data_IF_212943760070
#
_entry.id   IF_212943760070
#
_cell.length_a   1.000
_cell.length_b   1.000
_cell.length_c   1.000
_cell.angle_alpha   90.00
_cell.angle_beta   90.00
_cell.angle_gamma   90.00
#
_symmetry.space_group_name_H-M   'P 1'
#
loop_
_entity.id
_entity.type
_entity.pdbx_description
1 polymer ?
#
# COMPACT_ATOMS: atom_id res chain seq x y z
N UNK A 1 -13.45 1.80 3.12
CA UNK A 1 -12.97 1.39 4.73
C UNK A 1 -13.51 0.37 5.42
N UNK A 2 -14.22 -0.72 5.31
CA UNK A 2 -14.53 -1.19 6.44
C UNK A 2 -14.31 -1.07 7.48
N UNK A 3 -14.92 -1.57 9.16
CA UNK A 3 -15.00 -1.28 10.11
C UNK A 3 -13.54 -2.06 10.49
N UNK A 4 -13.35 -3.49 10.08
CA UNK A 4 -12.21 -4.15 10.21
C UNK A 4 -10.94 -4.16 10.23
N UNK A 5 -11.01 -3.60 8.51
CA UNK A 5 -9.31 -2.65 7.90
C UNK A 5 -9.31 -1.65 8.64
N UNK A 6 -10.16 -1.11 9.33
CA UNK A 6 -10.14 0.34 10.62
C UNK A 6 -9.46 -0.12 11.60
N UNK A 7 -9.73 -1.36 12.64
CA UNK A 7 -9.71 -1.94 13.32
C UNK A 7 -7.71 -2.14 13.04
N UNK A 8 -7.57 -3.33 12.03
CA UNK A 8 -6.54 -4.03 11.58
C UNK A 8 -5.54 -2.38 11.65
N UNK A 9 -5.78 -1.21 11.14
CA UNK A 9 -4.99 -0.14 10.92
C UNK A 9 -4.50 0.37 12.32
N UNK A 10 -5.58 0.04 13.29
CA UNK A 10 -5.65 0.86 14.68
C UNK A 10 -4.62 -0.25 15.27
N UNK A 11 -4.93 -1.61 15.65
CA UNK A 11 -3.78 -2.28 16.17
C UNK A 11 -2.69 -2.46 15.61
N UNK A 12 -1.93 -2.42 14.09
CA UNK A 12 -0.65 -1.97 13.60
C UNK A 12 -0.22 -0.97 14.19
N UNK A 13 -0.61 0.34 14.42
CA UNK A 13 -0.51 1.71 15.00
C UNK A 13 -0.21 1.67 16.39
N UNK A 14 -1.48 1.16 17.15
CA UNK A 14 -0.93 0.19 18.78
C UNK A 14 0.59 -0.30 19.22
N UNK A 15 1.44 0.05 19.74
CA UNK A 15 2.48 -0.78 20.16
C UNK A 15 2.15 -1.67 20.86
N UNK A 16 3.79 -2.48 20.47
CA UNK A 16 3.13 -4.03 21.19
C UNK A 16 2.42 -4.18 21.71
N UNK A 17 2.40 -3.73 22.98
CA UNK A 17 1.58 -4.00 24.63
C UNK A 17 -0.06 -3.41 24.77
N UNK A 18 -0.47 -2.47 23.76
CA UNK A 18 -1.54 -1.97 23.96
C UNK A 18 -2.71 -2.36 22.48
N UNK A 19 -3.02 -3.82 22.31
CA UNK A 19 -4.14 -4.38 21.68
C UNK A 19 -5.32 -4.07 22.28
N UNK A 20 -6.23 -3.71 21.53
CA UNK A 20 -8.22 -3.92 21.85
C UNK A 20 -8.29 -4.73 22.74
N UNK A 21 -9.41 -4.41 23.79
CA UNK A 21 -9.97 -5.32 24.80
C UNK A 21 -11.44 -6.02 24.15
N UNK A 22 -12.22 -6.91 23.79
CA UNK A 22 -13.22 -6.94 23.61
C UNK A 22 -14.27 -6.05 23.14
N UNK A 23 -14.63 -5.44 24.39
CA UNK A 23 -15.49 -4.22 24.47
C UNK A 23 -14.93 -3.11 24.04
N UNK A 24 -13.71 -2.41 23.62
CA UNK A 24 -13.09 -1.53 23.22
C UNK A 24 -13.40 -1.57 21.55
N UNK A 25 -13.27 -3.03 21.51
CA UNK A 25 -13.31 -3.42 19.77
C UNK A 25 -14.90 -2.99 19.48
N UNK A 26 -15.70 -3.43 20.27
CA UNK A 26 -17.02 -3.29 20.13
C UNK A 26 -17.72 -2.20 20.38
N UNK A 27 -17.05 -0.94 20.96
CA UNK A 27 -17.36 0.00 20.81
C UNK A 27 -16.52 1.04 19.93
N UNK A 28 -15.42 0.85 19.23
CA UNK A 28 -14.98 1.00 17.82
C UNK A 28 -16.11 0.66 17.01
N UNK A 29 -16.26 -0.49 16.86
CA UNK A 29 -17.47 -1.15 15.53
C UNK A 29 -18.66 0.00 15.66
N UNK A 30 -19.27 -0.26 16.93
CA UNK A 30 -20.25 0.98 16.60
C UNK A 30 -20.68 2.15 16.63
N UNK A 31 -19.13 3.35 16.97
CA UNK A 31 -19.12 4.36 16.47
C UNK A 31 -18.64 4.26 15.18
N UNK A 32 -17.85 3.25 14.25
CA UNK A 32 -17.40 3.18 12.96
C UNK A 32 -19.06 3.62 12.05
N UNK A 33 -19.97 2.60 12.53
CA UNK A 33 -20.98 2.24 11.87
C UNK A 33 -22.23 3.22 11.80
N UNK A 34 -21.65 4.10 12.96
CA UNK A 34 -22.15 5.25 13.14
C UNK A 34 -23.69 5.65 14.02
N UNK A 35 -23.27 4.46 15.36
CA UNK A 35 -24.26 4.72 16.38
C UNK A 35 -24.60 5.62 17.12
N UNK A 36 -25.36 6.14 17.64
CA UNK A 36 -25.18 7.82 18.02
C UNK A 36 -25.03 7.82 19.60
N UNK A 37 -25.42 6.50 20.33
CA UNK A 37 -25.48 6.93 21.58
C UNK A 37 -24.42 5.91 22.50
N UNK A 38 -24.55 6.09 23.19
CA UNK A 38 -23.85 4.78 24.47
C UNK A 38 -24.81 4.09 25.59
N UNK A 39 -25.95 5.08 25.20
CA UNK A 39 -27.11 4.17 25.77
C UNK A 39 -27.77 3.18 24.96
N UNK A 40 -27.84 3.43 23.60
CA UNK A 40 -27.93 2.39 22.50
C UNK A 40 -27.25 1.16 22.19
N UNK A 41 -25.91 1.77 22.78
CA UNK A 41 -24.74 0.65 22.71
C UNK A 41 -25.02 -0.50 23.91
N UNK A 42 -25.40 0.11 25.03
CA UNK A 42 -25.76 -0.67 25.97
C UNK A 42 -26.87 -1.42 25.86
N UNK A 43 -27.90 -1.26 25.19
CA UNK A 43 -29.01 -2.02 24.96
C UNK A 43 -28.70 -3.79 24.02
N UNK A 44 -27.39 -2.95 23.46
CA UNK A 44 -27.01 -4.06 22.61
C UNK A 44 -26.20 -5.20 23.23
N UNK A 45 -25.16 -4.66 24.57
CA UNK A 45 -24.34 -5.52 25.04
C UNK A 45 -25.10 -6.00 26.70
N UNK A 46 -23.98 -6.84 27.11
CA UNK A 46 -24.06 -6.96 28.71
C UNK A 46 -23.52 -6.03 29.70
N UNK A 47 -23.93 -4.86 29.10
CA UNK A 47 -22.78 -4.06 30.02
C UNK A 47 -23.54 -2.47 29.97
N UNK A 48 -23.56 -2.09 31.30
CA UNK A 48 -24.44 -0.47 31.43
C UNK A 48 -23.94 0.63 30.62
N UNK A 49 -24.39 1.58 30.23
CA UNK A 49 -24.19 2.76 29.85
C UNK A 49 -23.19 3.71 30.55
N UNK A 50 -23.35 3.50 31.72
CA UNK A 50 -21.72 4.13 33.16
C UNK A 50 -20.80 3.67 32.29
N UNK A 51 -20.64 2.06 32.50
CA UNK A 51 -19.14 1.50 31.95
C UNK A 51 -18.96 1.41 30.43
N UNK A 52 -19.82 1.44 30.00
CA UNK A 52 -19.42 1.55 28.43
C UNK A 52 -19.01 3.18 28.03
N UNK A 53 -19.83 4.19 28.96
CA UNK A 53 -18.80 5.60 28.67
C UNK A 53 -17.72 5.63 29.40
N UNK A 54 -16.98 4.87 30.40
CA UNK A 54 -15.93 5.11 31.00
C UNK A 54 -15.02 4.44 30.00
N UNK A 55 -14.94 3.37 29.72
CA UNK A 55 -14.48 2.04 28.33
C UNK A 55 -14.33 3.08 27.50
N UNK A 56 -15.14 3.72 27.02
CA UNK A 56 -15.18 4.52 25.26
C UNK A 56 -14.15 5.83 26.15
N UNK A 57 -14.43 6.57 26.92
CA UNK A 57 -13.31 7.37 27.70
C UNK A 57 -11.81 7.17 27.57
N UNK A 58 -11.52 5.63 27.91
CA UNK A 58 -10.43 5.18 28.22
C UNK A 58 -9.46 4.97 26.69
N UNK A 59 -10.45 4.22 25.86
CA UNK A 59 -10.32 3.95 24.32
C UNK A 59 -9.80 5.18 23.60
N UNK A 60 -10.69 6.29 23.66
CA UNK A 60 -10.09 7.55 22.79
C UNK A 60 -8.73 8.18 23.73
N UNK A 61 -8.79 8.49 24.57
CA UNK A 61 -7.85 8.85 25.50
C UNK A 61 -6.24 7.70 25.23
N UNK A 62 -6.39 6.48 24.83
CA UNK A 62 -5.56 5.54 24.76
C UNK A 62 -4.73 5.77 23.30
N UNK A 63 -5.84 6.14 22.03
CA UNK A 63 -6.05 5.84 20.31
C UNK A 63 -5.28 7.65 20.50
N UNK A 64 -5.51 8.99 21.66
CA UNK A 64 -5.24 9.78 21.31
C UNK A 64 -3.45 10.33 21.80
N UNK A 65 -3.00 9.20 23.18
CA UNK A 65 -1.79 9.10 23.23
C UNK A 65 -0.71 8.14 22.25
N UNK A 66 -0.93 7.64 20.77
CA UNK A 66 -0.57 7.28 20.39
C UNK A 66 -0.05 8.05 19.58
N UNK A 67 1.43 7.78 19.33
CA UNK A 67 2.26 8.95 18.70
C UNK A 67 1.95 8.83 16.81
N UNK A 68 1.44 7.38 16.19
CA UNK A 68 1.55 7.76 14.86
C UNK A 68 0.22 8.95 14.48
N UNK A 69 -0.73 9.40 15.23
CA UNK A 69 -2.03 9.86 14.89
C UNK A 69 -1.81 11.23 15.22
N UNK A 70 -1.05 11.73 16.13
CA UNK A 70 -0.74 13.12 16.45
C UNK A 70 -1.61 14.04 16.80
N UNK A 71 -3.01 13.53 16.99
CA UNK A 71 -3.95 14.33 17.41
C UNK A 71 -4.88 13.77 18.39
N UNK A 72 -5.64 14.64 18.72
CA UNK A 72 -6.62 14.27 19.88
C UNK A 72 -8.31 13.17 18.98
N UNK A 73 -7.92 12.30 19.70
CA UNK A 73 -9.39 10.93 18.98
C UNK A 73 -10.34 11.20 19.52
N UNK A 74 -11.31 10.69 19.36
CA UNK A 74 -13.08 11.26 19.61
C UNK A 74 -13.64 10.68 19.07
N UNK A 75 -15.03 10.24 19.34
CA UNK A 75 -16.26 9.28 18.48
C UNK A 75 -16.07 9.97 17.38
N UNK A 76 -16.40 11.54 16.97
CA UNK A 76 -16.84 11.99 16.30
C UNK A 76 -15.76 12.00 15.25
N UNK A 77 -14.48 12.25 15.65
CA UNK A 77 -13.73 12.83 14.27
C UNK A 77 -12.97 11.30 14.06
N UNK A 78 -13.71 10.03 14.34
CA UNK A 78 -12.11 8.42 14.51
C UNK A 78 -11.86 8.58 12.88
N UNK A 79 -13.27 8.45 12.34
CA UNK A 79 -12.94 8.00 10.17
C UNK A 79 -12.05 8.96 10.05
N UNK A 80 -12.07 10.77 10.54
CA UNK A 80 -11.25 11.47 9.67
C UNK A 80 -9.65 10.74 10.55
N UNK A 81 -9.64 10.59 11.14
CA UNK A 81 -8.30 10.68 12.11
C UNK A 81 -7.52 9.73 11.27
N UNK A 82 -8.36 8.45 11.33
CA UNK A 82 -7.83 7.26 10.57
C UNK A 82 -7.22 7.43 9.30
N UNK A 83 -8.08 8.22 8.41
CA UNK A 83 -7.80 9.03 6.98
C UNK A 83 -7.11 9.82 6.75
N UNK A 84 -6.73 10.47 7.80
CA UNK A 84 -5.36 11.47 7.35
C UNK A 84 -4.34 10.57 8.06
N UNK A 85 -4.62 10.06 9.12
CA UNK A 85 -3.26 8.88 9.32
C UNK A 85 -2.95 7.88 7.92
N UNK A 86 -3.89 7.07 7.31
CA UNK A 86 -3.45 6.92 5.88
C UNK A 86 -3.27 8.11 4.70
N UNK A 87 -3.37 8.90 4.91
CA UNK A 87 -2.86 9.54 3.71
C UNK A 87 -1.33 10.44 4.16
N UNK A 88 -1.56 10.52 5.64
CA UNK A 88 0.23 11.11 5.56
C UNK A 88 1.13 9.63 5.50
N UNK A 89 0.83 8.68 5.93
CA UNK A 89 1.89 7.17 5.58
C UNK A 89 1.96 6.92 3.91
N UNK A 90 0.97 7.35 3.16
CA UNK A 90 1.09 7.05 1.88
C UNK A 90 2.36 8.43 1.15
N UNK A 91 1.86 9.64 2.32
CA UNK A 91 3.17 10.99 2.14
C UNK A 91 4.49 10.72 2.64
N UNK A 92 4.07 9.89 3.94
CA UNK A 92 5.54 9.91 4.45
C UNK A 92 6.94 9.10 3.60
N UNK A 93 5.98 8.07 2.85
CA UNK A 93 7.13 7.78 1.55
C UNK A 93 7.94 8.88 0.53
N UNK A 94 7.31 9.84 0.38
CA UNK A 94 7.19 10.83 -0.16
C UNK A 94 8.46 11.50 0.30
N UNK A 95 8.13 11.86 1.74
CA UNK A 95 9.62 12.60 2.65
C UNK A 95 10.76 12.12 2.67
N UNK A 96 10.86 10.91 2.74
CA UNK A 96 12.15 10.06 2.79
C UNK A 96 12.71 10.23 1.25
N UNK A 97 12.26 10.38 0.18
CA UNK A 97 12.70 11.07 -1.21
C UNK A 97 12.86 12.25 -1.28
N UNK A 98 12.64 13.26 -0.20
CA UNK A 98 12.88 14.80 -0.61
C UNK A 98 13.83 15.28 0.19
N UNK A 99 14.99 14.19 1.52
CA UNK A 99 15.75 14.12 1.58
C UNK A 99 16.92 14.17 0.77
N UNK A 100 17.14 13.49 -0.04
CA UNK A 100 17.48 13.00 -1.68
C UNK A 100 17.44 14.33 -2.17
N UNK A 101 17.17 15.51 -2.14
CA UNK A 101 17.41 16.51 -2.36
C UNK A 101 18.04 17.56 -2.23
N UNK A 102 19.41 17.54 -1.57
CA UNK A 102 19.80 19.04 -1.72
C UNK A 102 21.11 19.17 -3.05
N UNK A 103 20.84 19.72 -3.88
CA UNK A 103 21.82 20.38 -5.07
C UNK A 103 22.70 21.18 -4.00
N UNK A 104 24.25 20.89 -4.27
CA UNK A 104 25.28 21.50 -4.35
C UNK A 104 25.82 22.58 -3.10
N UNK A 105 26.76 21.50 -2.21
CA UNK A 105 27.37 22.43 -0.73
C UNK A 105 27.47 22.61 -0.05
N UNK A 106 27.30 21.73 1.24
CA UNK A 106 27.63 22.32 2.43
C UNK A 106 27.68 20.83 3.18
N UNK A 107 28.59 20.81 4.28
CA UNK A 107 28.84 19.68 4.75
C UNK A 107 28.36 19.83 5.78
N UNK A 108 27.56 18.49 6.05
CA UNK A 108 26.86 18.58 7.22
C UNK A 108 26.42 16.74 7.86
N UNK A 109 27.04 16.79 9.18
CA UNK A 109 27.37 15.30 9.56
C UNK A 109 25.78 14.50 9.53
N UNK A 110 25.70 13.15 8.79
CA UNK A 110 24.61 12.30 9.00
C UNK A 110 25.30 11.43 9.81
N UNK A 111 24.50 11.34 11.56
CA UNK A 111 24.66 10.16 12.06
C UNK A 111 22.87 10.17 12.16
N UNK A 112 22.77 8.43 12.33
CA UNK A 112 21.63 8.03 12.73
C UNK A 112 21.04 7.58 11.88
N UNK A 113 21.50 6.02 11.57
CA UNK A 113 20.31 4.63 10.76
C UNK A 113 18.84 4.55 11.01
N UNK A 114 18.46 4.35 9.52
CA UNK A 114 17.12 3.51 9.71
C UNK A 114 17.20 3.06 8.49
N UNK A 115 17.15 1.36 8.44
CA UNK A 115 17.09 0.37 7.49
C UNK A 115 15.83 0.21 7.05
N UNK A 116 15.66 0.20 5.94
CA UNK A 116 14.83 -1.26 5.34
C UNK A 116 14.17 -0.38 3.82
N UNK A 117 15.15 -1.86 3.19
CA UNK A 117 14.83 -1.94 1.78
C UNK A 117 15.12 -1.02 0.68
N UNK A 118 16.29 -0.68 0.32
CA UNK A 118 16.68 -0.81 -0.70
C UNK A 118 17.14 -2.12 -1.74
N UNK A 119 16.46 -2.01 -3.09
CA UNK A 119 16.74 -3.10 -3.83
C UNK A 119 18.36 -2.97 -3.87
N UNK A 120 19.13 -4.24 -3.76
CA UNK A 120 20.58 -4.40 -3.55
C UNK A 120 20.42 -5.14 -5.26
N UNK A 121 20.94 -4.45 -5.88
CA UNK A 121 21.14 -4.87 -7.44
C UNK A 121 21.97 -3.91 -7.65
N UNK A 122 22.93 -2.76 -7.11
CA UNK A 122 24.37 -2.11 -7.39
C UNK A 122 24.70 -1.86 -6.21
N UNK A 123 25.49 -3.21 -5.92
CA UNK A 123 27.15 -3.19 -5.56
C UNK A 123 27.41 -4.31 -5.36
N UNK A 124 28.21 -5.16 -6.00
CA UNK A 124 29.06 -6.59 -6.00
C UNK A 124 29.95 -5.84 -7.08
N UNK A 125 31.38 -4.65 -6.59
CA UNK A 125 32.73 -5.14 -7.26
C UNK A 125 33.35 -4.28 -5.73
N UNK A 126 33.75 -5.31 -4.70
CA UNK A 126 34.51 -4.99 -3.91
C UNK A 126 36.20 -5.03 -4.81
N UNK A 127 37.17 -4.05 -4.46
CA UNK A 127 38.19 -4.22 -4.84
C UNK A 127 38.86 -3.37 -3.97
N UNK A 128 40.05 -4.12 -3.03
CA UNK A 128 40.67 -3.66 -2.22
C UNK A 128 41.34 -2.67 -2.38
N UNK A 129 41.71 -1.06 -1.07
CA UNK A 129 42.06 -0.06 -1.60
C UNK A 129 43.83 -0.60 -2.14
N UNK A 130 43.93 0.63 -3.00
CA UNK A 130 45.25 1.29 -3.01
C UNK A 130 45.17 2.73 -4.12
N UNK A 131 45.72 3.45 -3.46
CA UNK A 131 45.73 4.61 -4.65
C UNK A 131 46.88 4.26 -5.66
N UNK A 132 46.44 4.89 -6.77
CA UNK A 132 47.19 5.73 -7.73
C UNK A 132 46.40 6.32 -8.86
N UNK A 133 46.88 7.09 -9.84
CA UNK A 133 46.74 7.51 -10.30
C UNK A 133 46.74 6.77 -11.95
N UNK A 134 46.30 6.72 -12.68
CA UNK A 134 46.25 5.89 -14.09
C UNK A 134 45.78 5.92 -15.20
N UNK A 135 46.18 5.84 -16.22
CA UNK A 135 45.10 6.29 -17.65
C UNK A 135 45.05 4.99 -18.39
N UNK A 136 44.07 5.33 -18.99
CA UNK A 136 43.59 4.19 -19.94
C UNK A 136 44.47 3.05 -20.95
N UNK A 137 43.88 1.98 -20.71
CA UNK A 137 44.18 1.18 -21.40
C UNK A 137 43.18 0.22 -22.20
N UNK A 138 42.57 -0.07 -22.92
CA UNK A 138 41.33 -0.64 -23.90
C UNK A 138 41.03 -2.14 -23.37
N UNK A 139 40.07 -2.68 -23.08
CA UNK A 139 39.71 -3.86 -23.40
C UNK A 139 38.26 -3.65 -24.27
N UNK A 140 37.88 -4.53 -25.57
CA UNK A 140 37.25 -4.75 -25.89
C UNK A 140 36.76 -6.00 -26.68
N UNK A 141 35.67 -6.99 -26.50
CA UNK A 141 34.36 -6.51 -27.05
C UNK A 141 32.73 -7.20 -26.39
N UNK A 142 31.69 -6.68 -26.91
CA UNK A 142 30.88 -7.44 -26.06
C UNK A 142 29.10 -6.60 -26.05
N UNK A 143 28.88 -6.45 -27.29
CA UNK A 143 27.06 -6.21 -27.31
C UNK A 143 26.71 -5.12 -26.69
N UNK A 144 26.66 -3.88 -27.52
CA UNK A 144 25.68 -2.77 -27.46
C UNK A 144 24.57 -3.25 -27.10
N UNK A 145 23.76 -3.70 -26.55
CA UNK A 145 22.09 -4.02 -26.64
C UNK A 145 21.71 -3.18 -24.84
N UNK A 146 22.26 -3.03 -24.18
CA UNK A 146 22.19 -2.97 -22.39
C UNK A 146 21.87 -1.16 -22.17
N UNK A 147 21.13 -0.65 -23.18
CA UNK A 147 21.20 1.34 -22.95
C UNK A 147 19.32 1.37 -23.54
N UNK A 148 18.63 0.43 -22.57
CA UNK A 148 17.10 0.77 -23.13
C UNK A 148 16.10 0.35 -22.32
N UNK A 149 16.68 0.24 -20.41
CA UNK A 149 15.25 0.11 -19.72
C UNK A 149 14.86 1.19 -18.36
N UNK A 150 15.90 2.19 -18.87
CA UNK A 150 15.50 3.31 -18.44
C UNK A 150 14.41 4.28 -18.93
N UNK A 151 13.62 3.34 -19.25
CA UNK A 151 11.86 3.74 -19.59
C UNK A 151 11.49 4.76 -18.70
N UNK A 152 10.76 6.10 -18.61
CA UNK A 152 10.90 7.15 -17.80
C UNK A 152 9.67 6.96 -16.71
N UNK A 153 10.00 6.32 -15.56
CA UNK A 153 8.67 5.97 -14.66
C UNK A 153 7.82 7.32 -14.25
N UNK A 154 6.66 6.84 -14.67
CA UNK A 154 5.65 7.92 -15.01
C UNK A 154 4.93 7.56 -12.81
N UNK A 155 5.36 8.97 -12.34
CA UNK A 155 5.10 9.41 -11.17
C UNK A 155 3.36 9.95 -10.55
N UNK A 156 2.74 8.97 -10.50
CA UNK A 156 0.93 9.57 -10.11
C UNK A 156 0.66 8.96 -8.53
N UNK A 157 0.33 10.20 -7.68
CA UNK A 157 0.14 9.99 -6.45
C UNK A 157 1.20 9.39 -5.62
N UNK A 158 2.57 9.29 -6.14
CA UNK A 158 3.56 8.37 -5.53
C UNK A 158 3.82 7.56 -5.75
N UNK A 159 2.78 6.70 -6.79
CA UNK A 159 2.99 5.88 -7.21
C UNK A 159 3.67 5.52 -8.58
N UNK A 160 4.66 4.72 -8.91
CA UNK A 160 5.42 4.85 -10.06
C UNK A 160 5.04 4.06 -11.04
N UNK A 161 4.71 3.98 -12.21
CA UNK A 161 4.01 3.25 -13.43
C UNK A 161 5.17 3.62 -14.68
N UNK A 162 4.79 2.53 -15.18
CA UNK A 162 5.64 2.09 -16.50
C UNK A 162 4.54 2.48 -17.55
N UNK A 163 3.95 2.78 -17.59
CA UNK A 163 2.85 3.05 -18.70
C UNK A 163 1.83 4.12 -18.18
N UNK A 164 1.15 5.19 -19.05
CA UNK A 164 0.16 5.90 -19.36
C UNK A 164 -1.24 4.73 -18.41
N UNK A 165 -1.42 3.78 -19.42
CA UNK A 165 -2.40 3.00 -19.43
C UNK A 165 -2.52 2.81 -17.82
N UNK A 166 -1.48 2.24 -17.37
CA UNK A 166 -1.50 1.93 -15.42
C UNK A 166 -1.87 3.23 -14.59
N UNK A 167 -1.43 4.58 -15.19
CA UNK A 167 -1.69 5.49 -14.40
C UNK A 167 -3.39 5.93 -14.84
N UNK A 168 -3.76 5.47 -15.97
CA UNK A 168 -4.97 5.52 -16.33
C UNK A 168 -6.50 5.05 -15.39
N UNK A 169 -5.56 3.67 -15.12
CA UNK A 169 -6.27 2.83 -14.13
C UNK A 169 -6.13 3.00 -12.97
N UNK A 170 -5.08 3.68 -12.47
CA UNK A 170 -5.08 4.02 -10.85
C UNK A 170 -5.86 5.24 -10.75
N UNK A 171 -5.81 6.29 -11.97
CA UNK A 171 -6.75 7.43 -11.39
C UNK A 171 -8.25 6.90 -11.60
N UNK A 172 -8.83 5.98 -12.25
CA UNK A 172 -10.13 5.22 -12.15
C UNK A 172 -10.50 4.50 -10.72
N UNK A 173 -9.67 3.82 -10.73
CA UNK A 173 -9.91 2.96 -9.30
C UNK A 173 -9.70 4.05 -7.73
N UNK A 174 -9.26 4.96 -8.05
CA UNK A 174 -9.03 6.29 -7.04
C UNK A 174 -9.91 7.14 -7.05
N UNK A 175 -11.21 6.93 -8.19
CA UNK A 175 -12.38 8.04 -8.64
C UNK A 175 -13.07 6.94 -7.99
N UNK A 176 -13.01 5.59 -8.31
CA UNK A 176 -14.35 4.84 -8.08
C UNK A 176 -13.92 4.25 -6.19
N UNK A 177 -12.95 4.85 -5.59
CA UNK A 177 -12.62 4.50 -4.09
C UNK A 177 -12.35 3.31 -3.74
N UNK A 178 -11.06 2.48 -4.44
CA UNK A 178 -10.76 1.25 -4.55
C UNK A 178 -9.49 0.99 -4.00
N UNK A 179 -9.14 0.47 -3.04
CA UNK A 179 -7.78 -0.25 -2.86
C UNK A 179 -7.51 -1.14 -3.53
N UNK A 180 -5.89 -0.04 -4.31
CA UNK A 180 -5.36 -1.25 -4.66
C UNK A 180 -3.84 -1.10 -4.70
N UNK A 181 -3.01 -2.09 -5.10
CA UNK A 181 -1.79 -2.30 -4.90
C UNK A 181 -1.12 -2.37 -6.28
N UNK A 182 0.00 -1.45 -6.53
CA UNK A 182 0.61 -1.47 -8.00
C UNK A 182 1.81 -1.86 -7.82
N UNK A 183 2.45 -2.48 -9.13
CA UNK A 183 3.84 -3.58 -9.32
C UNK A 183 4.14 -4.22 -8.35
N UNK A 184 3.15 -4.79 -8.10
CA UNK A 184 3.43 -5.87 -6.67
C UNK A 184 3.91 -7.54 -7.17
N UNK A 185 5.00 -7.55 -6.63
CA UNK A 185 5.76 -9.42 -6.64
C UNK A 185 5.09 -9.89 -6.07
N UNK A 186 4.11 -10.91 -6.26
CA UNK A 186 3.33 -12.15 -5.86
C UNK A 186 4.51 -13.55 -5.66
N UNK A 187 3.89 -14.45 -3.96
CA UNK A 187 4.55 -15.66 -4.45
C UNK A 187 3.32 -16.68 -5.08
N UNK A 188 3.06 -16.59 -6.23
CA UNK A 188 1.94 -17.75 -6.95
C UNK A 188 2.74 -19.13 -6.97
N UNK A 189 1.69 -20.42 -7.04
CA UNK A 189 2.11 -21.54 -7.21
C UNK A 189 1.53 -21.90 -8.65
N UNK A 190 2.51 -22.45 -9.46
CA UNK A 190 2.37 -22.53 -10.95
C UNK A 190 2.11 -24.09 -11.05
N UNK A 191 2.39 -24.47 -12.01
CA UNK A 191 2.23 -26.41 -12.81
C UNK A 191 3.85 -26.42 -12.29
N UNK A 192 4.62 -25.09 -12.47
CA UNK A 192 6.19 -25.76 -12.32
C UNK A 192 6.56 -25.35 -10.51
N UNK A 193 5.96 -25.17 -10.38
CA UNK A 193 6.07 -25.00 -8.33
C UNK A 193 6.32 -23.82 -7.67
N UNK A 194 6.73 -23.10 -7.00
CA UNK A 194 6.43 -21.84 -6.12
C UNK A 194 7.07 -20.78 -6.78
N UNK A 195 6.33 -19.37 -7.95
CA UNK A 195 7.43 -18.52 -8.62
C UNK A 195 7.31 -17.50 -7.92
N UNK A 196 8.25 -15.91 -8.14
CA UNK A 196 7.48 -14.95 -7.76
C UNK A 196 7.27 -14.52 -9.20
N UNK A 197 6.10 -13.74 -9.22
CA UNK A 197 5.62 -12.88 -10.41
C UNK A 197 5.26 -11.36 -10.26
N UNK A 198 5.39 -10.33 -11.02
CA UNK A 198 5.17 -9.01 -10.66
C UNK A 198 3.87 -8.93 -11.76
N UNK A 199 3.24 -8.18 -10.73
CA UNK A 199 1.41 -8.05 -11.17
C UNK A 199 1.62 -6.56 -11.45
N UNK A 200 0.50 -5.83 -12.47
CA UNK A 200 0.27 -4.71 -12.70
C UNK A 200 -0.64 -4.01 -11.51
N UNK A 201 -1.71 -4.92 -11.17
CA UNK A 201 -2.59 -4.53 -10.40
C UNK A 201 -2.82 -5.50 -9.29
N UNK A 202 -2.95 -5.28 -7.69
CA UNK A 202 -3.58 -6.32 -6.68
C UNK A 202 -4.87 -5.69 -6.29
N UNK A 203 -6.32 -5.58 -6.50
CA UNK A 203 -7.29 -5.09 -6.14
C UNK A 203 -7.92 -5.87 -5.20
N UNK A 204 -8.22 -4.81 -3.90
CA UNK A 204 -9.29 -5.44 -2.58
C UNK A 204 -10.47 -4.59 -2.74
N UNK A 205 -11.86 -5.22 -2.78
CA UNK A 205 -12.59 -4.97 -2.69
C UNK A 205 -13.98 -6.18 -2.31
N UNK A 206 -14.55 -5.86 -1.35
CA UNK A 206 -15.68 -6.47 -0.55
C UNK A 206 -15.00 -8.34 0.07
N UNK A 207 -13.69 -7.71 0.16
CA UNK A 207 -13.14 -8.73 0.80
C UNK A 207 -12.94 -9.70 -0.53
N UNK A 208 -13.01 -9.51 -1.53
CA UNK A 208 -12.20 -10.33 -2.35
C UNK A 208 -10.62 -9.79 -3.13
N UNK A 209 -10.02 -10.47 -3.12
CA UNK A 209 -8.80 -10.37 -4.14
C UNK A 209 -9.20 -10.35 -5.71
N UNK A 210 -8.87 -9.64 -6.34
CA UNK A 210 -8.25 -9.53 -7.86
C UNK A 210 -7.51 -9.17 -8.40
N UNK A 211 -6.35 -9.69 -9.59
CA UNK A 211 -5.63 -8.90 -10.26
C UNK A 211 -5.98 -8.49 -11.59
N UNK A 212 -5.44 -7.37 -11.96
CA UNK A 212 -5.39 -6.62 -13.48
C UNK A 212 -3.94 -6.54 -14.09
N UNK A 213 -4.02 -7.40 -15.25
CA UNK A 213 -2.52 -7.31 -15.70
C UNK A 213 -2.85 -6.42 -17.07
N UNK A 214 -1.76 -5.72 -17.22
CA UNK A 214 -1.92 -4.91 -18.47
C UNK A 214 -0.54 -4.91 -18.93
N UNK A 215 -1.24 -6.01 -20.28
CA UNK A 215 0.07 -6.17 -20.85
C UNK A 215 -0.89 -6.60 -22.51
N UNK A 216 0.21 -6.24 -23.82
CA UNK A 216 -0.15 -6.72 -25.43
C UNK A 216 -0.22 -8.08 -25.37
N UNK A 217 0.59 -8.82 -24.46
CA UNK A 217 1.05 -10.10 -24.59
C UNK A 217 0.13 -11.14 -23.24
N UNK A 218 -0.48 -12.38 -24.11
CA UNK A 218 -1.06 -13.25 -22.67
C UNK A 218 0.02 -13.63 -21.80
N UNK A 219 -0.65 -13.48 -20.48
CA UNK A 219 0.14 -13.38 -19.53
C UNK A 219 0.47 -14.89 -19.14
N UNK A 220 1.50 -15.72 -19.02
CA UNK A 220 1.89 -17.16 -19.23
C UNK A 220 1.47 -17.84 -17.98
N UNK A 221 0.24 -17.57 -17.37
CA UNK A 221 -0.43 -18.43 -16.00
C UNK A 221 -1.38 -18.82 -16.10
N UNK A 222 -1.37 -19.87 -16.09
CA UNK A 222 -2.42 -20.74 -15.58
C UNK A 222 -2.04 -20.81 -13.97
N UNK A 223 -3.18 -19.32 -13.46
CA UNK A 223 -3.35 -19.27 -11.78
C UNK A 223 -4.29 -20.42 -11.71
N UNK A 224 -3.58 -21.17 -10.82
CA UNK A 224 -4.31 -21.89 -9.81
C UNK A 224 -4.04 -21.16 -8.78
N UNK A 225 -5.55 -20.38 -8.77
CA UNK A 225 -5.14 -19.08 -7.79
C UNK A 225 -4.90 -18.96 -6.69
N UNK A 226 -3.99 -18.84 -5.64
CA UNK A 226 -4.33 -19.12 -4.53
C UNK A 226 -5.61 -18.68 -3.53
N UNK A 227 -6.14 -19.87 -2.91
CA UNK A 227 -7.75 -19.71 -2.80
C UNK A 227 -8.09 -18.36 -2.35
N UNK A 228 -7.64 -17.22 -2.16
CA UNK A 228 -8.13 -16.03 -1.67
C UNK A 228 -8.60 -14.89 -2.89
N UNK A 229 -7.53 -15.19 -4.10
CA UNK A 229 -7.80 -14.25 -5.20
C UNK A 229 -8.46 -15.09 -5.98
N UNK A 230 -9.76 -14.45 -7.14
CA UNK A 230 -11.17 -14.84 -6.87
C UNK A 230 -10.93 -15.12 -8.73
N UNK A 231 -10.68 -13.57 -9.37
CA UNK A 231 -10.38 -13.53 -10.31
C UNK A 231 -9.33 -12.85 -11.17
N UNK A 232 -8.77 -12.97 -12.01
CA UNK A 232 -7.42 -12.45 -13.01
C UNK A 232 -7.91 -11.87 -14.63
N UNK A 233 -7.47 -10.68 -14.28
CA UNK A 233 -7.85 -10.27 -15.82
C UNK A 233 -6.94 -9.75 -16.63
N UNK A 234 -7.27 -9.35 -17.73
CA UNK A 234 -6.36 -9.32 -18.57
C UNK A 234 -7.10 -8.03 -19.82
N UNK A 235 -6.49 -6.48 -19.76
CA UNK A 235 -7.05 -5.86 -20.59
C UNK A 235 -5.84 -4.70 -21.30
N UNK A 236 -6.01 -4.90 -22.26
CA UNK A 236 -5.14 -4.35 -23.52
C UNK A 236 -5.11 -2.79 -22.94
N UNK A 237 -3.71 -2.21 -23.89
CA UNK A 237 -3.13 -0.98 -23.35
C UNK A 237 -4.31 0.25 -23.70
N UNK A 238 -4.84 -0.14 -24.97
CA UNK A 238 -5.88 0.68 -25.40
C UNK A 238 -6.67 1.50 -24.75
N UNK A 239 -7.42 -0.24 -24.48
CA UNK A 239 -8.85 -0.34 -23.60
C UNK A 239 -8.51 1.04 -22.55
N UNK A 240 -7.67 0.47 -21.42
CA UNK A 240 -7.27 0.89 -20.61
C UNK A 240 -6.91 2.70 -20.68
N UNK A 241 -6.67 3.08 -21.88
CA UNK A 241 -6.11 4.65 -21.69
C UNK A 241 -7.39 5.28 -22.10
N UNK A 242 -8.11 5.12 -23.30
CA UNK A 242 -9.09 4.99 -23.69
C UNK A 242 -10.44 4.89 -22.99
N UNK A 243 -10.56 4.25 -21.94
CA UNK A 243 -12.21 4.02 -21.05
C UNK A 243 -11.84 2.93 -19.71
N UNK A 244 -11.03 4.03 -19.71
CA UNK A 244 -10.53 2.97 -17.96
C UNK A 244 -11.19 2.94 -16.81
N UNK A 245 -12.75 4.14 -17.30
CA UNK A 245 -13.76 3.96 -15.61
C UNK A 245 -14.41 2.59 -15.98
N UNK A 246 -14.58 1.95 -17.61
CA UNK A 246 -15.39 1.61 -17.96
C UNK A 246 -14.98 -0.33 -17.29
N UNK A 247 -13.40 -0.01 -17.76
CA UNK A 247 -12.92 -0.95 -17.41
C UNK A 247 -12.76 -1.87 -16.08
N UNK A 248 -12.51 -0.90 -14.97
CA UNK A 248 -13.07 -0.84 -13.98
C UNK A 248 -13.68 -1.37 -13.53
N UNK A 249 -14.92 -1.19 -13.82
CA UNK A 249 -16.34 -1.07 -13.77
C UNK A 249 -17.15 -2.83 -14.03
N UNK A 250 -16.11 -3.02 -15.18
CA UNK A 250 -16.36 -4.75 -16.08
C UNK A 250 -15.60 -5.19 -15.16
N UNK A 251 -14.80 -4.92 -14.34
CA UNK A 251 -13.79 -5.78 -13.76
C UNK A 251 -14.29 -6.27 -12.35
N UNK A 252 -14.78 -4.95 -11.58
CA UNK A 252 -15.47 -5.27 -10.43
C UNK A 252 -17.06 -5.67 -10.34
N UNK A 253 -17.65 -6.02 -11.58
CA UNK A 253 -18.60 -6.94 -11.76
C UNK A 253 -18.34 -7.86 -11.74
N UNK A 254 -17.52 -8.51 -12.38
CA UNK A 254 -16.86 -9.73 -12.62
C UNK A 254 -16.18 -10.48 -10.82
N UNK A 255 -15.59 -9.43 -10.39
CA UNK A 255 -15.23 -9.51 -9.00
C UNK A 255 -16.26 -9.85 -8.47
N UNK A 256 -17.46 -8.81 -8.29
CA UNK A 256 -18.79 -9.35 -7.17
C UNK A 256 -18.96 -10.73 -7.30
N UNK A 257 -19.19 -11.40 -8.79
CA UNK A 257 -19.60 -12.62 -9.21
C UNK A 257 -18.76 -13.54 -8.59
N UNK A 258 -17.83 -14.07 -8.41
CA UNK A 258 -16.78 -14.60 -8.56
C UNK A 258 -16.82 -15.06 -6.86
#
# INVERSE_FOLDING_TARGET
>A
MNVEEALAIVEAVLDDNARLNDIEEFIFRECWEGKQSYEEMAKNSPYDSEYIKSVAAKLWKKLSKTKAFNEKVKKNNLKSVIRRYLQKHQVTSHQNQIIGVNLGGTNLSVNEANLCQTDLNELMVFTDGKKSLAKNTNIKPGNEENKSYLKDRINWNGLNFHSQAEVKIAEALDRANIIFFSNTKIRLTTATGRENQIVNFVILHREKLGIIQISSEPFPVDLNLAPNIKIVQHYDIYSCIKQPDQVIAEFLELLNQA
#
